data_IF_034668960237
#
_entry.id   IF_034668960237
#
_cell.length_a   1.000
_cell.length_b   1.000
_cell.length_c   1.000
_cell.angle_alpha   90.00
_cell.angle_beta   90.00
_cell.angle_gamma   90.00
#
_symmetry.space_group_name_H-M   'P 1'
#
loop_
_entity.id
_entity.type
_entity.pdbx_description
1 polymer ?
#
# COMPACT_ATOMS: atom_id res chain seq x y z
N UNK A 1 16.68 11.02 -60.94
CA UNK A 1 16.39 9.84 -61.18
C UNK A 1 16.89 8.78 -59.71
N UNK A 2 16.11 9.55 -58.86
CA UNK A 2 16.43 8.42 -57.56
C UNK A 2 15.63 8.31 -56.19
N UNK A 3 14.73 9.32 -56.69
CA UNK A 3 13.40 9.97 -56.02
C UNK A 3 12.64 8.55 -55.36
N UNK A 4 11.99 8.31 -56.54
CA UNK A 4 11.25 7.10 -56.78
C UNK A 4 11.30 5.62 -55.76
N UNK A 5 12.53 5.58 -55.90
CA UNK A 5 12.56 4.02 -55.57
C UNK A 5 13.44 4.11 -54.22
N UNK A 6 13.79 5.34 -53.54
CA UNK A 6 13.43 5.77 -52.26
C UNK A 6 12.66 5.55 -51.69
N UNK A 7 11.59 6.39 -51.80
CA UNK A 7 9.48 6.42 -51.64
C UNK A 7 9.28 4.98 -51.74
N UNK A 8 9.65 4.25 -52.65
CA UNK A 8 9.24 2.37 -52.15
C UNK A 8 9.84 1.66 -51.37
N UNK A 9 10.98 2.02 -51.54
CA UNK A 9 11.68 1.16 -50.35
C UNK A 9 11.34 1.77 -49.17
N UNK A 10 10.99 2.91 -48.59
CA UNK A 10 10.52 3.24 -47.28
C UNK A 10 9.10 2.70 -47.09
N UNK A 11 8.22 2.98 -47.77
CA UNK A 11 6.90 2.38 -48.00
C UNK A 11 7.09 0.64 -47.53
N UNK A 12 7.78 0.00 -48.50
CA UNK A 12 7.99 -1.25 -48.56
C UNK A 12 8.48 -2.04 -46.45
N UNK A 13 9.52 -0.59 -46.28
CA UNK A 13 9.73 -1.22 -44.54
C UNK A 13 8.82 -0.57 -43.82
N UNK A 14 8.15 0.36 -44.10
CA UNK A 14 6.60 0.67 -43.28
C UNK A 14 5.81 -0.64 -43.32
N UNK A 15 5.77 -0.58 -44.34
CA UNK A 15 4.86 -2.12 -44.27
C UNK A 15 4.91 -3.14 -43.73
N UNK A 16 6.20 -4.07 -44.03
CA UNK A 16 6.88 -4.93 -42.83
C UNK A 16 6.87 -4.60 -41.48
N UNK A 17 7.36 -3.25 -40.73
CA UNK A 17 6.87 -3.15 -39.95
C UNK A 17 5.31 -3.09 -39.00
N UNK A 18 4.33 -3.19 -39.96
CA UNK A 18 3.02 -2.85 -39.42
C UNK A 18 2.09 -4.35 -39.55
N UNK A 19 2.93 -5.25 -40.16
CA UNK A 19 2.50 -6.69 -40.45
C UNK A 19 3.03 -7.71 -39.78
N UNK A 20 4.83 -7.17 -38.73
CA UNK A 20 4.84 -7.63 -37.64
C UNK A 20 4.84 -7.24 -36.21
N UNK A 21 3.77 -6.03 -36.10
CA UNK A 21 3.10 -5.82 -34.87
C UNK A 21 2.01 -5.99 -35.16
N UNK A 22 0.79 -6.86 -35.82
CA UNK A 22 -0.22 -7.45 -36.15
C UNK A 22 -0.51 -8.83 -35.46
N UNK A 23 0.67 -9.48 -35.43
CA UNK A 23 0.84 -10.91 -35.05
C UNK A 23 0.72 -11.18 -33.55
N UNK A 24 -0.27 -11.61 -32.66
CA UNK A 24 -0.23 -11.97 -31.39
C UNK A 24 0.28 -12.71 -30.69
N UNK A 25 1.22 -12.15 -30.95
CA UNK A 25 2.65 -13.39 -30.18
C UNK A 25 2.43 -13.39 -29.10
N UNK A 26 3.22 -14.40 -28.05
CA UNK A 26 3.64 -14.59 -26.38
C UNK A 26 3.15 -13.86 -25.93
N UNK A 27 4.14 -12.82 -25.82
CA UNK A 27 4.59 -11.22 -25.21
C UNK A 27 3.30 -10.67 -25.49
N UNK A 28 2.06 -10.12 -25.98
CA UNK A 28 1.42 -9.43 -25.99
C UNK A 28 0.17 -10.46 -24.92
N UNK A 29 0.48 -11.72 -24.80
CA UNK A 29 -0.73 -12.77 -23.95
C UNK A 29 -0.19 -12.14 -22.65
N UNK A 30 1.22 -12.68 -22.72
CA UNK A 30 1.47 -12.19 -21.34
C UNK A 30 1.77 -10.59 -20.71
N UNK A 31 1.45 -9.65 -21.40
CA UNK A 31 1.54 -8.39 -21.11
C UNK A 31 0.13 -8.33 -20.49
N UNK A 32 -1.22 -9.17 -21.03
CA UNK A 32 -2.14 -8.85 -21.03
C UNK A 32 -2.38 -10.06 -19.65
N UNK A 33 -1.72 -10.79 -19.10
CA UNK A 33 -2.32 -11.24 -18.11
C UNK A 33 -1.11 -10.96 -16.68
N UNK A 34 0.20 -9.95 -16.96
CA UNK A 34 0.44 -9.34 -15.90
C UNK A 34 -0.47 -7.95 -15.61
N UNK A 35 -0.71 -7.47 -16.54
CA UNK A 35 -1.82 -6.27 -16.57
C UNK A 35 -2.87 -6.88 -15.76
N UNK A 36 -3.55 -7.57 -15.85
CA UNK A 36 -5.07 -8.18 -15.23
C UNK A 36 -4.58 -8.90 -13.47
N UNK A 37 -3.38 -9.84 -13.27
CA UNK A 37 -2.74 -10.26 -12.23
C UNK A 37 -2.38 -8.44 -11.16
N UNK A 38 -1.81 -7.24 -11.92
CA UNK A 38 -1.39 -6.51 -11.03
C UNK A 38 -2.84 -6.11 -10.75
N UNK A 39 -3.75 -6.12 -11.58
CA UNK A 39 -5.36 -4.86 -11.25
C UNK A 39 -6.23 -6.02 -10.51
N UNK A 40 -6.35 -7.59 -10.14
CA UNK A 40 -6.82 -7.82 -9.04
C UNK A 40 -5.67 -8.38 -7.87
N UNK A 41 -4.52 -7.74 -7.86
CA UNK A 41 -3.72 -7.86 -6.53
C UNK A 41 -3.85 -6.61 -5.63
N UNK A 42 -4.07 -5.62 -7.08
CA UNK A 42 -4.46 -3.94 -6.16
C UNK A 42 -5.86 -3.89 -5.99
N UNK A 43 -6.92 -4.60 -6.36
CA UNK A 43 -8.42 -4.47 -5.77
C UNK A 43 -8.30 -5.25 -4.41
N UNK A 44 -7.65 -6.66 -4.53
CA UNK A 44 -7.22 -7.48 -3.48
C UNK A 44 -6.53 -6.56 -1.92
N UNK A 45 -5.61 -5.66 -2.15
CA UNK A 45 -4.60 -5.65 -1.49
C UNK A 45 -6.04 -4.15 -0.99
N UNK A 46 -6.39 -3.35 -1.32
CA UNK A 46 -7.46 -2.57 -1.23
C UNK A 46 -8.32 -3.02 -0.06
N UNK A 47 -8.97 -4.32 -0.42
CA UNK A 47 -10.41 -5.13 0.39
C UNK A 47 -9.66 -5.63 1.53
N UNK A 48 -8.46 -5.98 1.43
CA UNK A 48 -7.80 -6.49 2.61
C UNK A 48 -7.45 -5.60 3.16
N UNK A 49 -7.18 -4.62 3.17
CA UNK A 49 -6.67 -3.53 3.86
C UNK A 49 -7.78 -2.78 4.41
N UNK A 50 -8.98 -2.79 3.56
CA UNK A 50 -10.17 -2.72 4.48
C UNK A 50 -10.74 -3.18 5.46
N UNK A 51 -10.90 -4.22 4.73
CA UNK A 51 -11.13 -5.80 5.78
C UNK A 51 -10.15 -5.66 7.34
N UNK A 52 -8.90 -5.93 7.08
CA UNK A 52 -8.40 -5.66 8.75
C UNK A 52 -9.04 -4.34 9.57
N UNK A 53 -8.94 -2.99 8.67
CA UNK A 53 -8.91 -2.27 9.24
C UNK A 53 -10.45 -1.90 10.21
N UNK A 54 -12.01 -2.86 8.82
CA UNK A 54 -12.74 -2.53 9.72
C UNK A 54 -13.09 -3.95 10.98
N UNK A 55 -12.05 -4.80 10.69
CA UNK A 55 -12.32 -5.50 11.69
C UNK A 55 -11.77 -4.70 13.02
N UNK A 56 -10.65 -4.48 12.93
CA UNK A 56 -9.76 -3.80 14.14
C UNK A 56 -10.76 -2.84 14.83
N UNK A 57 -11.58 -1.83 14.03
CA UNK A 57 -12.31 -0.68 14.02
C UNK A 57 -13.04 -1.44 14.98
N UNK A 58 -13.97 -2.15 14.48
CA UNK A 58 -15.18 -3.33 15.43
C UNK A 58 -14.69 -3.67 16.52
N UNK A 59 -14.02 -4.93 16.69
CA UNK A 59 -13.23 -5.05 18.08
C UNK A 59 -12.43 -3.93 19.02
N UNK A 60 -12.26 -2.86 17.99
CA UNK A 60 -11.51 -2.01 18.98
C UNK A 60 -12.28 -0.78 19.11
N UNK A 61 -13.52 -0.13 18.72
CA UNK A 61 -14.78 0.43 19.57
C UNK A 61 -14.87 0.12 20.76
N UNK A 62 -15.16 -1.22 21.31
CA UNK A 62 -15.79 -1.63 22.37
C UNK A 62 -14.94 -1.38 23.37
N UNK A 63 -13.60 -1.82 23.18
CA UNK A 63 -12.82 -1.32 24.15
C UNK A 63 -12.31 0.26 24.33
N UNK A 64 -12.25 0.93 23.34
CA UNK A 64 -11.97 2.32 23.43
C UNK A 64 -13.19 2.99 24.17
N UNK A 65 -14.72 2.85 23.80
CA UNK A 65 -15.67 3.49 24.46
C UNK A 65 -15.79 2.52 26.02
N UNK A 66 -16.23 1.23 26.39
CA UNK A 66 -15.94 1.26 27.45
C UNK A 66 -14.95 0.70 28.83
N UNK A 67 -13.91 0.73 28.20
CA UNK A 67 -13.07 0.24 29.04
C UNK A 67 -11.37 1.01 29.16
N UNK A 68 -11.63 2.32 27.77
CA UNK A 68 -10.70 3.18 28.12
C UNK A 68 -10.68 4.31 28.36
N UNK A 69 -10.36 4.91 30.11
CA UNK A 69 -10.28 6.36 30.27
C UNK A 69 -8.93 6.93 29.64
N UNK A 70 -9.30 8.13 28.23
CA UNK A 70 -8.39 8.58 27.89
C UNK A 70 -7.48 9.76 28.89
N UNK A 71 -8.20 9.77 29.68
CA UNK A 71 -7.15 10.55 30.78
C UNK A 71 -5.68 9.75 30.83
N UNK A 72 -6.10 8.83 31.61
CA UNK A 72 -5.44 7.94 32.08
C UNK A 72 -4.48 7.82 31.04
N UNK A 73 -5.02 7.14 29.98
CA UNK A 73 -4.30 6.56 28.60
C UNK A 73 -2.67 7.90 28.22
N UNK A 74 -3.38 9.14 28.11
CA UNK A 74 -2.25 10.17 28.01
C UNK A 74 -1.71 10.48 28.84
N UNK A 75 -1.70 10.71 30.37
CA UNK A 75 -1.34 11.25 31.27
C UNK A 75 -0.75 10.44 32.60
N UNK A 76 -0.97 8.96 32.14
CA UNK A 76 -0.51 8.36 33.29
C UNK A 76 0.87 7.57 32.49
N UNK A 77 2.47 7.76 33.29
CA UNK A 77 3.35 7.04 32.74
C UNK A 77 3.50 5.17 33.00
N UNK A 78 2.57 4.81 33.83
CA UNK A 78 2.19 3.54 34.16
C UNK A 78 1.49 2.48 33.07
N UNK A 79 2.10 1.12 32.15
CA UNK A 79 1.43 0.46 31.42
C UNK A 79 1.24 -0.83 32.30
N UNK A 80 0.08 -1.63 32.38
CA UNK A 80 -0.03 -2.32 33.37
C UNK A 80 -1.77 -3.23 32.90
N UNK A 81 -1.61 -3.42 31.11
CA UNK A 81 -3.05 -3.96 30.44
C UNK A 81 -3.35 -5.53 31.32
N UNK A 82 -2.77 -6.00 31.95
CA UNK A 82 -2.54 -7.49 32.64
C UNK A 82 -3.20 -7.69 34.35
N UNK A 83 -3.31 -6.14 34.60
CA UNK A 83 -3.70 -6.56 36.34
C UNK A 83 -4.87 -6.30 35.49
N UNK A 84 -5.92 -7.99 36.45
CA UNK A 84 -7.06 -8.21 36.56
C UNK A 84 -8.29 -7.47 37.26
N UNK A 85 -7.38 -6.54 38.00
CA UNK A 85 -9.28 -5.47 38.57
C UNK A 85 -8.75 -4.40 38.56
N UNK A 86 -7.40 -4.05 37.95
CA UNK A 86 -7.43 -2.75 37.50
C UNK A 86 -6.41 -2.64 36.17
N UNK A 87 -6.68 -2.56 35.10
CA UNK A 87 -5.69 -2.64 34.00
C UNK A 87 -5.48 -1.10 33.44
N UNK A 88 -4.29 -0.60 33.57
CA UNK A 88 -4.16 0.30 33.18
C UNK A 88 -3.20 0.61 31.85
N UNK A 89 -3.13 1.73 31.04
CA UNK A 89 -3.11 1.94 29.60
C UNK A 89 -2.18 2.96 29.07
N UNK A 90 -1.58 3.31 30.51
CA UNK A 90 -0.76 4.76 30.16
C UNK A 90 0.44 4.75 28.66
N UNK A 91 0.77 5.61 28.04
CA UNK A 91 1.20 5.80 27.39
C UNK A 91 2.36 6.96 27.51
N UNK A 92 2.18 7.82 28.14
CA UNK A 92 3.21 8.95 28.39
C UNK A 92 4.46 8.44 28.59
N UNK A 93 5.31 7.24 29.33
CA UNK A 93 6.20 6.80 29.33
C UNK A 93 7.09 6.84 27.84
N UNK A 94 5.68 6.13 27.32
CA UNK A 94 6.10 5.87 25.67
C UNK A 94 6.23 6.85 24.62
N UNK A 95 5.70 7.96 25.03
CA UNK A 95 5.60 9.14 24.10
C UNK A 95 7.14 10.01 24.51
N UNK A 96 7.57 9.88 25.84
CA UNK A 96 8.35 10.60 26.43
C UNK A 96 9.75 10.58 26.04
N UNK A 97 9.66 8.89 25.88
CA UNK A 97 11.10 7.87 25.56
C UNK A 97 11.21 8.31 23.92
N UNK A 98 10.16 8.33 22.81
CA UNK A 98 10.53 8.50 21.78
C UNK A 98 10.98 10.30 21.36
N UNK A 99 10.22 11.61 22.48
CA UNK A 99 10.25 12.55 21.96
C UNK A 99 11.60 12.89 22.62
N UNK A 100 11.96 12.10 23.31
CA UNK A 100 13.39 12.89 24.41
C UNK A 100 14.64 11.77 23.13
N UNK A 101 14.28 10.47 22.51
CA UNK A 101 15.30 9.75 21.62
C UNK A 101 15.44 11.04 20.29
N UNK A 102 14.13 11.57 19.70
CA UNK A 102 14.21 12.80 18.49
C UNK A 102 14.88 13.67 18.91
N UNK A 103 14.44 14.09 20.36
CA UNK A 103 15.27 15.45 20.90
C UNK A 103 16.90 15.65 20.59
N UNK A 104 17.17 14.24 21.37
CA UNK A 104 18.49 14.08 21.49
C UNK A 104 19.08 14.00 20.16
N UNK A 105 18.58 13.38 19.22
CA UNK A 105 19.23 13.00 17.48
C UNK A 105 18.90 14.50 16.89
N UNK A 106 18.13 15.56 17.10
CA UNK A 106 18.59 16.61 16.66
C UNK A 106 19.57 18.34 17.80
N UNK A 107 20.06 17.28 18.76
CA UNK A 107 21.27 18.58 19.19
C UNK A 107 22.47 17.98 18.57
#
# INVERSE_FOLDING_TARGET
MGTTTQALSTRATDARAAEDFDRRDLDWYIDKLIAVIVFVCGISAVLFVLGIFFFVTKEGIGFVFEKMDFREFFLTPYWSPSDAEDPEYGILALMAGTASVTGLAML
#
